data_IF_379742006241
#
_entry.id   IF_379742006241
#
_cell.length_a   1.000
_cell.length_b   1.000
_cell.length_c   1.000
_cell.angle_alpha   90.00
_cell.angle_beta   90.00
_cell.angle_gamma   90.00
#
_symmetry.space_group_name_H-M   'P 1'
#
loop_
_entity.id
_entity.type
_entity.pdbx_description
1 polymer ?
#
# COMPACT_ATOMS: atom_id res chain seq x y z
N UNK A 1 -14.65 -17.48 24.85
CA UNK A 1 -15.07 -17.55 23.52
C UNK A 1 -14.05 -16.00 22.79
N UNK A 2 -13.23 -16.65 22.08
CA UNK A 2 -12.76 -15.62 21.75
C UNK A 2 -13.16 -14.83 20.07
N UNK A 3 -14.53 -15.74 19.55
CA UNK A 3 -15.52 -14.57 18.91
C UNK A 3 -15.85 -13.42 19.44
N UNK A 4 -16.52 -13.65 20.82
CA UNK A 4 -16.96 -12.29 21.34
C UNK A 4 -15.57 -11.39 21.80
N UNK A 5 -14.49 -11.36 21.56
CA UNK A 5 -13.39 -10.53 21.82
C UNK A 5 -13.53 -10.14 20.41
N UNK A 6 -13.49 -10.41 19.43
CA UNK A 6 -13.22 -10.09 17.82
C UNK A 6 -14.63 -8.85 17.69
N UNK A 7 -15.58 -9.79 17.99
CA UNK A 7 -16.87 -8.52 18.05
C UNK A 7 -16.73 -7.41 18.60
N UNK A 8 -16.10 -7.47 19.88
CA UNK A 8 -16.20 -6.43 21.12
C UNK A 8 -15.51 -5.23 20.50
N UNK A 9 -14.49 -5.81 19.42
CA UNK A 9 -12.90 -4.77 19.16
C UNK A 9 -13.24 -3.87 18.19
N UNK A 10 -14.09 -3.83 17.00
CA UNK A 10 -14.57 -3.34 16.19
C UNK A 10 -12.96 -3.05 14.97
N UNK A 11 -12.19 -4.11 15.33
CA UNK A 11 -11.09 -3.81 14.86
C UNK A 11 -10.76 -4.37 13.47
N UNK A 12 -11.68 -5.69 13.34
CA UNK A 12 -11.45 -6.60 11.92
C UNK A 12 -11.89 -5.26 10.78
N UNK A 13 -12.42 -4.40 11.16
CA UNK A 13 -13.12 -3.90 10.16
C UNK A 13 -12.09 -2.47 9.28
N UNK A 14 -10.78 -2.10 10.59
CA UNK A 14 -9.78 -1.62 9.83
C UNK A 14 -8.99 -2.21 9.23
N UNK A 15 -8.83 -3.56 9.77
CA UNK A 15 -7.74 -4.64 9.14
C UNK A 15 -8.50 -5.10 7.02
N UNK A 16 -9.69 -4.88 7.15
CA UNK A 16 -9.95 -4.97 5.73
C UNK A 16 -9.81 -3.43 4.65
N UNK A 17 -9.48 -2.79 5.13
CA UNK A 17 -8.78 -1.28 4.28
C UNK A 17 -7.61 -1.31 4.33
N UNK A 18 -7.13 -1.69 4.84
CA UNK A 18 -5.66 -1.41 5.29
C UNK A 18 -4.32 -2.48 4.58
N UNK A 19 -5.01 -3.30 3.85
CA UNK A 19 -3.74 -4.51 2.83
C UNK A 19 -4.38 -3.88 2.01
N UNK A 20 -5.16 -3.21 1.61
CA UNK A 20 -5.74 -2.58 0.21
C UNK A 20 -4.90 -1.26 -0.31
N UNK A 21 -4.84 -0.17 1.24
CA UNK A 21 -4.18 1.06 1.32
C UNK A 21 -2.76 0.55 0.98
N UNK A 22 -1.99 -0.80 1.50
CA UNK A 22 -0.34 -0.98 1.23
C UNK A 22 -0.40 -1.22 0.17
N UNK A 23 -1.27 -2.42 -0.64
CA UNK A 23 -1.15 -2.57 -2.31
C UNK A 23 -1.08 -1.79 -3.12
N UNK A 24 -1.74 -0.70 -2.79
CA UNK A 24 -2.09 0.84 -3.44
C UNK A 24 -0.35 1.20 -3.50
N UNK A 25 -0.16 1.43 -2.32
CA UNK A 25 1.06 2.37 -2.08
C UNK A 25 2.35 1.45 -2.89
N UNK A 26 2.14 0.00 -2.61
CA UNK A 26 3.64 -0.67 -3.33
C UNK A 26 3.35 -0.53 -4.72
N UNK A 27 2.09 -0.91 -5.26
CA UNK A 27 2.01 -1.03 -6.97
C UNK A 27 2.47 0.42 -7.22
N UNK A 28 1.83 1.50 -6.53
CA UNK A 28 2.27 2.89 -7.28
C UNK A 28 3.53 3.28 -7.25
N UNK A 29 4.69 2.96 -6.25
CA UNK A 29 5.83 3.15 -6.26
C UNK A 29 6.56 2.50 -7.42
N UNK A 30 6.16 1.00 -7.94
CA UNK A 30 6.63 -0.07 -8.32
C UNK A 30 6.18 0.48 -10.21
N UNK A 31 5.04 1.55 -9.97
CA UNK A 31 4.95 1.66 -11.35
C UNK A 31 5.72 2.82 -11.90
N UNK A 32 5.83 3.57 -10.93
CA UNK A 32 6.57 4.47 -11.12
C UNK A 32 8.74 4.27 -11.46
N UNK A 33 8.59 3.46 -10.62
CA UNK A 33 10.04 2.88 -10.90
C UNK A 33 9.76 2.01 -12.20
N UNK A 34 9.28 0.85 -12.79
CA UNK A 34 9.26 0.49 -14.04
C UNK A 34 8.93 1.39 -15.12
N UNK A 35 8.62 2.58 -14.57
CA UNK A 35 8.48 3.66 -15.87
C UNK A 35 9.41 4.85 -16.10
N UNK A 36 10.60 4.68 -15.13
CA UNK A 36 11.73 5.58 -14.78
C UNK A 36 12.95 4.95 -15.05
N UNK A 37 12.98 4.00 -14.69
CA UNK A 37 14.14 2.88 -15.50
C UNK A 37 14.10 1.91 -16.89
N UNK A 38 15.00 2.04 -17.28
CA UNK A 38 15.14 1.60 -18.83
C UNK A 38 14.81 0.03 -18.80
N UNK A 39 14.03 -0.37 -19.43
CA UNK A 39 13.73 -1.86 -19.46
C UNK A 39 12.77 -2.68 -18.96
N UNK A 40 12.22 -1.36 -17.78
CA UNK A 40 11.14 -2.44 -17.10
C UNK A 40 9.84 -2.04 -17.03
N UNK A 41 9.42 -1.96 -18.04
CA UNK A 41 7.90 -1.33 -18.52
C UNK A 41 7.05 -2.84 -18.63
N UNK A 42 7.70 -4.12 -18.52
CA UNK A 42 6.59 -5.07 -18.34
C UNK A 42 6.20 -4.54 -16.59
N UNK A 43 7.45 -4.08 -15.08
CA UNK A 43 6.60 -4.25 -14.44
C UNK A 43 5.88 -2.83 -14.00
N UNK A 44 6.03 -2.06 -14.91
CA UNK A 44 5.06 -0.60 -14.65
C UNK A 44 3.85 -1.11 -15.06
N UNK A 45 3.25 -1.96 -16.28
CA UNK A 45 2.16 -2.30 -16.59
C UNK A 45 1.91 -3.09 -15.89
N UNK A 46 1.84 -4.02 -15.49
CA UNK A 46 1.30 -4.97 -14.16
C UNK A 46 1.37 -3.97 -12.88
N UNK A 47 1.90 -3.22 -12.59
CA UNK A 47 1.88 -2.60 -11.51
C UNK A 47 0.42 -1.65 -11.56
N UNK A 48 0.64 -1.21 -12.74
CA UNK A 48 0.01 0.07 -13.25
C UNK A 48 -2.12 -0.43 -13.04
N UNK A 49 -1.98 -1.66 -13.57
CA UNK A 49 -2.80 -2.39 -14.06
C UNK A 49 -3.42 -2.76 -11.79
N UNK A 50 -2.66 -2.85 -11.56
CA UNK A 50 -2.99 -3.38 -10.02
C UNK A 50 -3.57 -1.98 -9.37
N UNK A 51 -2.85 -0.92 -9.33
CA UNK A 51 -3.28 0.33 -9.27
C UNK A 51 -4.48 0.84 -9.23
N UNK A 52 -5.02 0.75 -10.71
CA UNK A 52 -6.48 0.64 -11.02
C UNK A 52 -7.54 -0.21 -10.40
N UNK A 53 -7.23 -1.38 -10.36
CA UNK A 53 -8.02 -2.52 -9.49
C UNK A 53 -8.28 -1.66 -7.81
N UNK A 54 -7.00 -1.53 -7.30
CA UNK A 54 -7.00 -1.45 -5.69
C UNK A 54 -7.63 -0.16 -5.47
N UNK A 55 -7.75 1.16 -6.90
CA UNK A 55 -8.38 1.91 -6.72
C UNK A 55 -9.64 2.33 -6.91
N UNK A 56 -10.08 1.10 -7.63
CA UNK A 56 -11.55 0.12 -7.55
C UNK A 56 -11.99 0.02 -6.25
N UNK A 57 -11.41 -0.83 -5.58
CA UNK A 57 -11.52 -1.48 -4.15
C UNK A 57 -11.84 -0.78 -3.07
N UNK A 58 -10.69 0.08 -3.33
CA UNK A 58 -11.14 1.36 -1.97
C UNK A 58 -11.87 2.06 -2.75
N UNK A 59 -12.23 2.75 -3.42
CA UNK A 59 -13.28 3.98 -4.09
C UNK A 59 -14.95 3.23 -3.51
N UNK A 60 -14.93 1.60 -3.49
CA UNK A 60 -16.11 0.72 -3.12
C UNK A 60 -16.01 0.75 -2.02
N UNK A 61 -15.33 0.63 -1.12
CA UNK A 61 -14.79 0.59 0.19
C UNK A 61 -15.48 2.31 0.90
N UNK A 62 -14.97 2.85 0.34
CA UNK A 62 -15.08 4.66 0.89
C UNK A 62 -16.39 5.13 0.28
N UNK A 63 -17.48 4.57 -0.43
CA UNK A 63 -19.14 4.44 -0.94
C UNK A 63 -19.66 3.84 0.34
N UNK A 64 -18.96 2.77 0.45
CA UNK A 64 -20.14 1.79 1.32
C UNK A 64 -19.52 1.27 2.64
N UNK A 65 -18.58 2.02 2.70
CA UNK A 65 -17.93 1.70 4.92
C UNK A 65 -19.15 2.30 5.54
N UNK A 66 -19.24 2.15 7.07
CA UNK A 66 -19.71 3.39 8.02
C UNK A 66 -18.89 4.56 7.77
N UNK A 67 -19.49 5.70 8.34
CA UNK A 67 -18.75 7.09 8.38
C UNK A 67 -17.87 7.53 9.28
N UNK A 68 -17.29 6.48 10.22
CA UNK A 68 -15.89 6.30 11.18
C UNK A 68 -15.15 6.01 10.68
N UNK A 69 -15.33 4.57 10.02
CA UNK A 69 -14.06 3.88 9.18
C UNK A 69 -14.02 5.06 8.10
N UNK A 70 -15.08 5.42 7.31
CA UNK A 70 -14.55 6.07 5.61
C UNK A 70 -13.44 7.30 6.00
N UNK A 71 -14.10 8.11 7.38
CA UNK A 71 -12.64 9.26 7.45
C UNK A 71 -11.49 8.90 8.09
N UNK A 72 -11.53 7.36 8.33
CA UNK A 72 -10.20 6.82 8.93
C UNK A 72 -9.37 6.49 7.38
N UNK A 73 -10.08 5.62 7.10
CA UNK A 73 -9.75 4.94 5.49
C UNK A 73 -9.43 6.19 4.52
N UNK A 74 -10.62 7.36 4.55
CA UNK A 74 -9.92 8.53 3.34
C UNK A 74 -8.56 9.12 4.12
N UNK A 75 -8.42 9.20 5.13
CA UNK A 75 -7.39 10.00 6.02
C UNK A 75 -5.86 8.93 5.42
N UNK A 76 -5.71 8.24 5.56
CA UNK A 76 -4.91 6.86 5.63
C UNK A 76 -4.25 7.00 3.83
N UNK A 77 -5.52 6.88 2.96
CA UNK A 77 -5.37 6.67 1.77
C UNK A 77 -4.68 8.37 1.24
N UNK A 78 -5.75 9.16 1.45
CA UNK A 78 -5.06 10.32 1.08
C UNK A 78 -3.28 10.82 1.53
N UNK A 79 -2.85 10.41 2.93
CA UNK A 79 -1.67 10.42 3.34
C UNK A 79 -0.38 9.68 2.94
N UNK A 80 -0.83 7.90 3.06
CA UNK A 80 0.09 7.20 2.15
C UNK A 80 0.00 6.91 0.89
N UNK A 81 -1.43 7.22 0.29
CA UNK A 81 -1.31 7.08 -1.37
C UNK A 81 -1.00 8.21 -2.08
N UNK A 82 -1.12 9.25 -1.94
CA UNK A 82 -1.28 10.61 -2.22
C UNK A 82 -0.27 11.57 -1.83
N UNK A 83 -0.01 11.66 -0.53
CA UNK A 83 1.28 12.19 0.10
C UNK A 83 2.05 11.88 0.05
N UNK A 84 2.29 10.47 0.35
CA UNK A 84 3.71 9.93 0.42
C UNK A 84 3.95 9.77 -0.88
N UNK A 85 3.59 9.33 -2.54
CA UNK A 85 3.98 8.84 -3.74
C UNK A 85 4.62 10.33 -4.33
N UNK A 86 3.72 11.68 -4.16
CA UNK A 86 4.02 12.75 -4.65
C UNK A 86 5.31 13.10 -3.59
N UNK A 87 5.17 13.31 -2.71
CA UNK A 87 6.50 13.89 -1.72
C UNK A 87 7.65 12.90 -2.16
N UNK A 88 7.70 11.89 -2.51
CA UNK A 88 8.82 10.87 -2.65
C UNK A 88 9.00 11.08 -4.46
N UNK A 89 8.18 11.28 -5.50
CA UNK A 89 8.46 11.98 -6.70
C UNK A 89 8.92 13.32 -6.59
N UNK A 90 8.42 14.50 -6.10
CA UNK A 90 8.74 15.47 -5.66
C UNK A 90 10.11 15.59 -5.61
N UNK A 91 10.74 15.39 -4.50
CA UNK A 91 12.01 14.88 -3.84
C UNK A 91 12.81 14.23 -4.64
N UNK A 92 12.74 12.92 -5.21
CA UNK A 92 13.43 12.61 -6.21
C UNK A 92 13.38 13.16 -7.42
N UNK A 93 12.69 14.02 -7.86
CA UNK A 93 12.91 14.42 -9.29
C UNK A 93 13.64 16.20 -8.98
N UNK A 94 13.61 16.85 -7.81
CA UNK A 94 14.60 18.24 -7.29
C UNK A 94 16.15 17.79 -6.96
N UNK A 95 16.37 16.81 -6.16
CA UNK A 95 17.30 16.79 -5.49
C UNK A 95 17.92 15.41 -6.16
N UNK A 96 17.23 14.94 -7.35
CA UNK A 96 18.09 13.38 -8.00
C UNK A 96 18.06 13.21 -9.27
N UNK A 97 19.30 13.56 -9.65
CA UNK A 97 19.26 13.08 -11.46
C UNK A 97 20.34 12.03 -12.03
N UNK A 98 19.60 11.24 -12.93
CA UNK A 98 20.29 9.81 -13.48
C UNK A 98 20.00 8.88 -12.28
N UNK A 99 20.94 7.81 -12.25
CA UNK A 99 21.09 6.39 -11.67
C UNK A 99 20.41 6.42 -10.34
N UNK A 100 21.21 7.33 -9.69
CA UNK A 100 20.91 7.42 -7.91
C UNK A 100 19.18 7.82 -7.62
N UNK A 101 18.49 7.84 -8.77
CA UNK A 101 16.80 8.25 -8.43
C UNK A 101 16.46 7.24 -8.49
N UNK A 102 16.89 6.03 -9.71
CA UNK A 102 16.32 4.73 -9.95
C UNK A 102 16.52 4.15 -8.11
N UNK A 103 18.07 3.54 -8.08
CA UNK A 103 18.23 3.22 -6.66
C UNK A 103 17.67 3.38 -5.49
N UNK A 104 17.50 4.66 -5.26
CA UNK A 104 16.61 4.98 -4.48
C UNK A 104 15.50 4.95 -3.82
N UNK A 105 14.44 4.92 -5.13
CA UNK A 105 13.01 4.41 -5.47
C UNK A 105 13.17 2.93 -5.26
N UNK A 106 14.21 2.72 -5.95
CA UNK A 106 14.11 1.11 -5.94
C UNK A 106 14.16 0.00 -4.12
N UNK A 107 14.81 1.51 -3.44
CA UNK A 107 15.20 0.69 -1.96
C UNK A 107 13.85 0.75 -1.34
N UNK A 108 13.67 2.18 -1.45
CA UNK A 108 12.36 2.61 -0.68
C UNK A 108 11.05 1.70 -0.87
N UNK A 109 10.55 0.82 -2.41
CA UNK A 109 9.98 -0.02 -2.97
C UNK A 109 10.35 -1.11 -1.67
N UNK A 110 11.45 -2.01 -1.72
CA UNK A 110 12.00 -2.86 -1.36
C UNK A 110 11.81 -2.59 0.36
N UNK A 111 12.04 -1.87 0.97
CA UNK A 111 11.67 -1.49 2.20
C UNK A 111 10.39 -1.88 3.06
N UNK A 112 9.33 -0.70 2.29
CA UNK A 112 7.79 -1.17 2.08
C UNK A 112 7.69 -2.53 2.23
N UNK A 113 7.66 -3.59 0.96
CA UNK A 113 7.17 -4.69 0.54
C UNK A 113 7.53 -5.45 2.03
N UNK A 114 9.34 -5.62 2.55
CA UNK A 114 9.70 -6.02 3.74
C UNK A 114 8.49 -5.62 4.94
N UNK A 115 8.28 -4.75 5.02
CA UNK A 115 6.99 -4.38 6.59
C UNK A 115 5.93 -4.93 5.85
N UNK A 116 5.51 -4.98 4.41
CA UNK A 116 4.23 -5.39 3.91
C UNK A 116 4.32 -6.80 4.25
N UNK A 117 5.11 -7.83 4.31
CA UNK A 117 5.06 -9.62 4.97
C UNK A 117 5.24 -9.29 6.16
N UNK A 118 5.69 -8.53 6.91
CA UNK A 118 5.44 -8.71 8.52
C UNK A 118 4.21 -8.92 8.86
N UNK A 119 2.93 -8.95 8.03
CA UNK A 119 1.81 -9.32 8.24
C UNK A 119 1.46 -10.58 8.48
N UNK A 120 1.69 -11.28 7.13
CA UNK A 120 1.72 -12.30 6.62
C UNK A 120 2.44 -13.67 7.68
N UNK A 121 3.85 -12.89 7.93
CA UNK A 121 4.59 -13.74 8.73
C UNK A 121 4.51 -13.34 10.19
N UNK A 122 3.76 -12.80 10.61
CA UNK A 122 2.98 -12.61 11.99
C UNK A 122 1.72 -13.75 12.51
N UNK A 123 1.03 -13.93 11.00
CA UNK A 123 0.04 -15.05 11.19
C UNK A 123 0.91 -16.53 11.18
N UNK A 124 1.47 -16.90 10.15
CA UNK A 124 2.30 -17.78 10.48
C UNK A 124 3.07 -18.42 11.86
N UNK A 125 3.91 -17.10 12.07
CA UNK A 125 4.35 -17.93 13.59
C UNK A 125 3.45 -18.15 14.63
N UNK A 126 2.27 -17.31 14.91
CA UNK A 126 0.75 -17.75 15.41
C UNK A 126 0.45 -19.78 15.77
N UNK A 127 1.39 -20.16 16.40
CA UNK A 127 1.00 -21.68 16.52
C UNK A 127 -0.26 -21.60 16.43
N UNK A 128 -0.87 -22.68 15.32
CA UNK A 128 -2.37 -23.54 14.98
C UNK A 128 -2.65 -23.72 16.59
N UNK A 129 -2.81 -23.20 17.43
CA UNK A 129 -3.49 -23.29 18.60
C UNK A 129 -4.68 -23.88 18.59
N UNK A 130 -4.98 -25.29 18.07
CA UNK A 130 -6.26 -25.97 18.41
C UNK A 130 -6.53 -26.14 19.87
#
# INVERSE_FOLDING_TARGET
GTFLRIVKHQSTEEFESFPYICTLLSSSLWTYYGITKPGSYLVATVNGFGVVVEVIYISLFLLYAPPRMRAKTATLVGILNVGFPVAAILVTYLRMQGDLRIDVIGFMCAGLNIVMYASPLAAMVRPATA
#
